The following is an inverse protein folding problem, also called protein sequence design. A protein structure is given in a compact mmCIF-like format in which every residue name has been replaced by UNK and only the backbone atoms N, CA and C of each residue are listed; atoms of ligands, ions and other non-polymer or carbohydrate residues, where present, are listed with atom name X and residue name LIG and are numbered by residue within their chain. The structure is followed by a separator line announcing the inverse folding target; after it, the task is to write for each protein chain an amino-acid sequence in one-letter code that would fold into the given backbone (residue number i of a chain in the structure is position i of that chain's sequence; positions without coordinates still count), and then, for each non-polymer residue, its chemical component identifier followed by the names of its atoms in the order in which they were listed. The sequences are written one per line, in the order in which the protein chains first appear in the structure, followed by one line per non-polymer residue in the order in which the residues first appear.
data_IF_687292517228
#
_entry.id   IF_687292517228
#
_cell.length_a   1.000
_cell.length_b   1.000
_cell.length_c   1.000
_cell.angle_alpha   90.00
_cell.angle_beta   90.00
_cell.angle_gamma   90.00
#
_symmetry.space_group_name_H-M   'P 1'
#
loop_
_entity.id
_entity.type
_entity.pdbx_description
1 polymer ?
#
# COMPACT_ATOMS: atom_id res chain seq x y z
N UNK A 1 10.48 69.44 -36.10
CA UNK A 1 10.46 68.29 -34.83
C UNK A 1 9.25 67.80 -35.08
N UNK A 2 8.74 66.57 -34.91
CA UNK A 2 7.98 65.52 -34.14
C UNK A 2 7.67 64.47 -35.13
N UNK A 3 8.70 63.69 -35.02
CA UNK A 3 8.04 61.71 -35.36
C UNK A 3 7.18 61.42 -34.11
N UNK A 4 6.48 60.71 -34.32
CA UNK A 4 5.63 59.87 -33.47
C UNK A 4 5.27 58.18 -34.52
N UNK A 5 6.06 57.66 -34.28
CA UNK A 5 5.79 55.96 -34.27
C UNK A 5 5.04 55.03 -33.68
N UNK A 6 4.81 53.87 -33.61
CA UNK A 6 4.04 52.92 -33.14
C UNK A 6 2.58 52.48 -33.52
N UNK A 7 2.02 51.04 -34.12
CA UNK A 7 3.09 49.84 -32.92
C UNK A 7 2.39 48.88 -34.34
N UNK A 8 2.79 47.54 -34.93
CA UNK A 8 2.17 46.48 -35.15
C UNK A 8 1.75 45.97 -33.71
N UNK A 9 0.46 45.18 -33.77
CA UNK A 9 0.12 44.02 -32.64
C UNK A 9 0.24 42.70 -33.44
N UNK A 10 0.89 41.98 -32.94
CA UNK A 10 0.77 41.28 -33.13
C UNK A 10 0.26 39.95 -32.39
N UNK A 11 -1.13 39.16 -32.34
CA UNK A 11 -1.94 38.31 -31.36
C UNK A 11 -0.96 37.40 -31.11
N UNK A 12 -0.38 36.77 -30.16
CA UNK A 12 -0.12 36.10 -29.75
C UNK A 12 -0.72 34.92 -29.11
N UNK A 13 -1.30 33.95 -30.04
CA UNK A 13 -2.04 32.65 -30.11
C UNK A 13 -1.34 31.48 -28.28
N UNK A 14 -2.05 31.46 -27.82
CA UNK A 14 -1.45 30.68 -25.99
C UNK A 14 -2.48 29.01 -26.94
N UNK A 15 -1.37 28.77 -27.22
CA UNK A 15 -1.86 26.85 -27.76
C UNK A 15 -1.73 26.54 -26.05
N UNK A 16 -2.54 26.29 -25.11
CA UNK A 16 -2.68 25.36 -24.25
C UNK A 16 -2.37 24.01 -24.76
N UNK A 17 -1.00 23.60 -24.20
CA UNK A 17 -1.06 22.44 -24.23
C UNK A 17 -1.44 21.55 -23.49
N UNK A 18 -2.91 20.61 -23.41
CA UNK A 18 -3.57 20.17 -22.29
C UNK A 18 -2.54 18.70 -22.10
N UNK A 19 -1.19 18.60 -21.49
CA UNK A 19 -0.21 17.27 -21.45
C UNK A 19 -1.33 16.71 -20.40
N UNK A 20 -2.11 15.54 -21.28
CA UNK A 20 -2.78 14.50 -20.73
C UNK A 20 -1.63 13.71 -19.40
N UNK A 21 -1.92 14.28 -18.56
CA UNK A 21 -0.95 12.82 -17.67
C UNK A 21 -1.61 11.65 -17.95
N UNK A 22 -1.21 11.22 -18.47
CA UNK A 22 -1.32 9.74 -18.68
C UNK A 22 -0.51 8.80 -17.68
N UNK A 23 -1.38 8.78 -16.48
CA UNK A 23 -0.92 8.38 -15.22
C UNK A 23 -0.34 6.77 -15.64
N UNK A 24 0.30 6.21 -15.89
CA UNK A 24 0.90 5.26 -16.19
C UNK A 24 0.23 4.31 -14.97
N UNK A 25 -0.38 3.43 -14.96
CA UNK A 25 -1.03 3.20 -13.82
C UNK A 25 0.03 1.90 -13.61
N UNK A 26 0.61 1.77 -12.30
CA UNK A 26 2.00 1.48 -12.36
C UNK A 26 1.45 -0.47 -12.25
N UNK A 27 1.98 -1.32 -12.58
CA UNK A 27 1.68 -2.61 -12.96
C UNK A 27 1.11 -2.81 -11.74
N UNK A 28 -0.23 -3.84 -11.50
CA UNK A 28 -0.57 -4.15 -10.10
C UNK A 28 0.40 -5.41 -9.67
N UNK A 29 1.01 -5.35 -8.92
CA UNK A 29 2.15 -6.23 -7.88
C UNK A 29 1.46 -7.10 -7.46
N UNK A 30 1.48 -8.07 -7.47
CA UNK A 30 1.20 -9.74 -6.91
C UNK A 30 1.27 -9.42 -5.32
N UNK A 31 0.59 -9.56 -4.59
CA UNK A 31 0.15 -9.34 -3.05
C UNK A 31 0.88 -10.25 -2.67
N UNK A 32 2.02 -10.33 -1.37
CA UNK A 32 2.84 -10.99 -0.81
C UNK A 32 1.60 -12.46 -0.03
N UNK A 33 2.06 -13.58 0.08
CA UNK A 33 1.04 -14.18 0.49
C UNK A 33 2.00 -15.15 1.69
N UNK A 34 1.48 -15.15 3.01
CA UNK A 34 2.32 -15.99 3.88
C UNK A 34 1.17 -16.45 4.83
N UNK A 35 1.87 -17.80 4.74
CA UNK A 35 1.15 -19.55 5.01
C UNK A 35 1.98 -19.96 6.59
N UNK A 36 1.26 -19.51 7.38
CA UNK A 36 1.74 -20.23 9.09
C UNK A 36 0.93 -21.09 9.87
N UNK A 37 1.04 -22.48 9.85
CA UNK A 37 -0.35 -23.09 10.95
C UNK A 37 -1.82 -23.04 10.12
N UNK A 38 -2.36 -22.76 10.99
CA UNK A 38 -3.65 -22.67 10.50
C UNK A 38 -4.07 -21.07 10.14
N UNK A 39 -3.10 -19.76 10.41
CA UNK A 39 -3.06 -18.36 9.99
C UNK A 39 -2.62 -18.07 8.44
N UNK A 40 -3.23 -17.82 7.43
CA UNK A 40 -2.87 -16.88 6.27
C UNK A 40 -2.68 -15.26 7.07
N UNK A 41 -1.52 -14.48 6.07
CA UNK A 41 -1.41 -13.70 5.68
C UNK A 41 -1.39 -12.57 4.47
N UNK A 42 -1.42 -11.36 4.14
CA UNK A 42 -1.60 -11.09 3.01
C UNK A 42 -1.07 -9.69 3.06
N UNK A 43 0.06 -9.31 2.22
CA UNK A 43 0.44 -7.67 2.07
C UNK A 43 0.29 -7.23 0.63
N UNK A 44 0.45 -6.02 0.19
CA UNK A 44 0.73 -5.68 -1.18
C UNK A 44 0.66 -4.15 -1.05
N UNK A 45 2.13 -3.39 -1.49
CA UNK A 45 2.27 -2.21 -1.68
C UNK A 45 1.56 -1.20 -3.32
N UNK A 46 1.29 -2.13 -3.87
CA UNK A 46 0.39 -1.12 -4.92
C UNK A 46 -1.18 -1.92 -5.12
N UNK A 47 -2.16 -1.67 -4.10
CA UNK A 47 -3.58 -1.96 -4.06
C UNK A 47 -4.13 -1.47 -5.15
N UNK A 48 -3.94 -0.44 -5.99
CA UNK A 48 -5.05 0.23 -7.03
C UNK A 48 -6.07 0.43 -6.29
N UNK A 49 -6.40 1.08 -5.27
CA UNK A 49 -7.17 1.68 -4.65
C UNK A 49 -7.43 3.19 -3.90
N UNK A 50 -5.90 3.45 -4.18
CA UNK A 50 -5.33 5.07 -3.86
C UNK A 50 -4.95 5.00 -2.00
N UNK A 51 -4.75 3.64 -1.55
CA UNK A 51 -3.83 3.52 -0.33
C UNK A 51 -2.09 3.38 -1.05
N UNK A 52 -1.31 3.57 0.19
CA UNK A 52 0.24 3.12 -0.06
C UNK A 52 0.20 1.59 0.29
N UNK A 53 -0.34 1.03 0.77
CA UNK A 53 -0.08 -0.68 1.16
C UNK A 53 -1.42 -0.96 1.98
N UNK A 54 -1.88 -2.01 1.94
CA UNK A 54 -2.73 -3.06 2.97
C UNK A 54 -1.94 -3.97 3.27
N UNK A 55 -2.58 -4.65 4.16
CA UNK A 55 -2.51 -5.74 5.32
C UNK A 55 -4.03 -6.33 5.01
N UNK A 56 -3.72 -7.98 5.47
CA UNK A 56 -5.10 -8.78 5.69
C UNK A 56 -4.39 -9.70 6.50
N UNK A 57 -5.07 -10.31 7.06
CA UNK A 57 -4.75 -11.58 8.03
C UNK A 57 -6.05 -12.72 7.98
N UNK A 58 -6.35 -13.83 8.01
CA UNK A 58 -7.20 -14.47 8.73
C UNK A 58 -6.92 -15.84 9.56
N UNK A 59 -7.55 -15.99 10.68
CA UNK A 59 -7.20 -17.31 10.79
C UNK A 59 -8.36 -18.72 11.67
N UNK A 60 -8.02 -19.85 11.35
CA UNK A 60 -8.82 -20.78 11.88
C UNK A 60 -7.86 -21.65 12.71
N UNK A 61 -6.88 -21.01 13.28
CA UNK A 61 -6.66 -21.19 15.00
C UNK A 61 -7.62 -21.18 16.03
N UNK A 62 -7.12 -22.01 16.94
CA UNK A 62 -8.33 -21.97 17.96
C UNK A 62 -8.31 -20.56 18.77
N UNK A 63 -6.95 -20.32 19.23
CA UNK A 63 -6.74 -18.91 19.87
C UNK A 63 -6.40 -17.85 18.96
N UNK A 64 -6.56 -17.80 17.48
CA UNK A 64 -6.85 -16.68 16.24
C UNK A 64 -5.16 -16.60 16.15
N UNK A 65 -5.29 -15.54 14.92
CA UNK A 65 -3.82 -15.23 14.79
C UNK A 65 -3.54 -13.51 14.92
N UNK A 66 -2.70 -13.19 14.42
CA UNK A 66 -1.97 -11.90 13.59
C UNK A 66 -1.33 -11.79 12.59
N UNK A 67 -1.36 -11.09 11.72
CA UNK A 67 0.08 -10.31 10.91
C UNK A 67 0.85 -8.87 11.84
N UNK A 68 1.67 -9.23 11.52
CA UNK A 68 3.44 -8.11 11.67
C UNK A 68 3.25 -7.99 11.03
N UNK A 69 3.64 -6.72 10.37
CA UNK A 69 4.44 -5.69 9.20
C UNK A 69 5.18 -4.63 9.73
N UNK A 70 6.37 -4.59 8.85
CA UNK A 70 7.27 -3.28 9.41
C UNK A 70 7.42 -2.48 7.93
N UNK A 71 7.80 -0.81 8.07
CA UNK A 71 7.66 -0.43 7.17
C UNK A 71 9.55 -0.06 6.91
N UNK A 72 10.16 0.44 5.90
CA UNK A 72 11.40 0.74 5.52
C UNK A 72 12.17 1.79 6.63
N UNK A 73 11.10 2.57 7.63
CA UNK A 73 11.83 3.30 7.92
C UNK A 73 11.75 3.27 9.90
N UNK A 74 11.54 1.34 10.07
CA UNK A 74 11.35 0.70 11.16
C UNK A 74 10.31 0.91 11.91
N UNK A 75 9.26 1.68 11.29
CA UNK A 75 7.78 1.55 11.98
C UNK A 75 7.24 0.61 11.55
N UNK A 76 5.57 -0.22 12.16
CA UNK A 76 5.03 -0.93 12.19
C UNK A 76 3.90 -1.10 12.87
N UNK A 77 3.27 -2.35 12.70
CA UNK A 77 2.07 -2.59 12.88
C UNK A 77 1.52 -3.80 13.75
N UNK A 78 0.64 -4.19 14.00
CA UNK A 78 0.24 -5.18 13.99
C UNK A 78 -1.39 -5.50 14.16
N UNK A 79 -2.18 -6.04 13.62
CA UNK A 79 -3.55 -6.90 13.22
C UNK A 79 -3.75 -8.42 14.04
N UNK A 80 -5.08 -8.40 14.92
CA UNK A 80 -5.36 -9.45 15.62
C UNK A 80 -6.51 -10.03 14.93
N UNK A 81 -7.00 -11.07 15.02
CA UNK A 81 -8.20 -12.01 14.37
C UNK A 81 -8.43 -13.08 15.02
N UNK A 82 -9.59 -13.21 15.66
CA UNK A 82 -9.76 -14.53 15.85
C UNK A 82 -10.11 -16.26 15.49
N UNK A 83 -10.46 -16.82 16.08
CA UNK A 83 -10.67 -18.14 15.28
C UNK A 83 -11.70 -18.03 14.10
N UNK A 84 -11.50 -18.35 12.90
CA UNK A 84 -12.49 -18.27 11.75
C UNK A 84 -12.76 -16.98 11.11
N UNK A 85 -12.08 -15.66 11.55
CA UNK A 85 -12.34 -14.51 11.45
C UNK A 85 -11.27 -14.12 10.57
N UNK A 86 -11.35 -12.97 9.74
CA UNK A 86 -10.46 -12.35 8.65
C UNK A 86 -10.51 -10.58 9.07
N UNK A 87 -9.39 -9.87 9.28
CA UNK A 87 -9.43 -8.40 8.84
C UNK A 87 -8.43 -7.89 7.92
N UNK A 88 -8.86 -6.77 7.41
CA UNK A 88 -8.28 -5.41 6.28
C UNK A 88 -7.43 -4.67 7.11
N UNK A 89 -6.28 -4.04 6.63
CA UNK A 89 -6.22 -2.17 6.85
C UNK A 89 -5.33 -1.81 5.94
N UNK A 90 -5.82 -0.87 5.44
CA UNK A 90 -5.07 0.21 4.47
C UNK A 90 -3.88 0.66 5.33
N UNK A 91 -2.54 0.70 5.07
CA UNK A 91 -1.75 1.51 5.63
C UNK A 91 -0.97 2.62 4.80
N UNK A 92 -0.48 3.76 5.54
CA UNK A 92 0.19 5.17 5.12
C UNK A 92 1.76 4.66 4.35
N UNK A 93 2.33 3.47 4.80
CA UNK A 93 3.30 3.64 4.15
C UNK A 93 3.60 2.07 3.20
N UNK A 94 4.68 2.00 2.68
CA UNK A 94 4.90 0.54 2.16
C UNK A 94 6.09 -0.43 3.06
N UNK A 95 5.21 -2.11 2.76
CA UNK A 95 5.25 -2.55 4.16
C UNK A 95 6.74 -3.10 3.42
N UNK A 96 8.17 -3.03 4.26
CA UNK A 96 9.19 -3.77 4.10
C UNK A 96 9.34 -5.01 4.16
N UNK A 97 8.64 -5.59 5.31
CA UNK A 97 8.37 -6.88 5.76
C UNK A 97 7.14 -7.41 6.71
N UNK A 98 6.59 -8.87 6.36
CA UNK A 98 5.50 -9.19 7.28
C UNK A 98 5.40 -10.44 7.79
N UNK A 99 4.88 -10.56 8.68
CA UNK A 99 4.86 -12.66 9.47
C UNK A 99 3.63 -12.93 9.68
N UNK A 100 3.39 -13.96 9.78
CA UNK A 100 1.97 -13.78 10.36
C UNK A 100 2.19 -15.24 11.78
N UNK A 101 1.74 -14.87 12.83
CA UNK A 101 1.57 -15.51 13.62
C UNK A 101 0.29 -16.50 13.75
N UNK A 102 0.67 -17.49 14.86
CA UNK A 102 -0.52 -18.37 15.62
C UNK A 102 -0.58 -18.19 17.03
N UNK A 103 -1.77 -18.00 18.00
CA UNK A 103 -1.77 -18.36 18.97
C UNK A 103 -1.19 -19.88 19.79
N UNK A 104 -0.52 -20.18 20.33
CA UNK A 104 -0.38 -21.63 20.54
C UNK A 104 -0.10 -21.97 21.74
N UNK A 105 -0.23 -22.24 22.87
CA UNK A 105 -0.29 -22.84 24.49
C UNK A 105 0.31 -21.40 24.91
N UNK A 106 -0.40 -20.43 24.86
CA UNK A 106 0.09 -19.14 25.48
C UNK A 106 1.16 -18.29 25.01
N UNK A 107 1.39 -19.03 23.88
CA UNK A 107 2.74 -18.09 23.51
C UNK A 107 2.28 -18.09 21.71
N UNK A 108 2.83 -16.72 21.31
CA UNK A 108 2.65 -16.40 19.69
C UNK A 108 3.70 -17.16 18.66
N UNK A 109 3.49 -18.53 17.93
CA UNK A 109 4.49 -19.20 17.37
C UNK A 109 4.23 -17.90 16.00
N UNK A 110 5.65 -17.63 15.42
CA UNK A 110 5.55 -16.72 14.15
C UNK A 110 6.60 -17.64 13.03
N UNK A 111 5.44 -17.49 11.57
CA UNK A 111 6.61 -17.56 10.37
C UNK A 111 7.79 -16.84 10.38
N UNK A 112 9.08 -17.13 9.43
CA UNK A 112 10.09 -16.12 9.11
C UNK A 112 9.15 -14.69 8.64
N UNK A 113 10.28 -13.73 8.73
CA UNK A 113 9.59 -12.69 7.49
C UNK A 113 9.94 -12.76 6.59
N UNK A 114 9.11 -12.27 5.54
CA UNK A 114 8.61 -12.21 4.71
C UNK A 114 8.86 -10.88 3.75
#
# INVERSE_FOLDING_TARGET
MKVKNTLRATAVALTLAVAGTALAAQPASASTKIYYMSTQGEYDNNPGNGAQAWVWVWSNGAAGGRIVWEHYDGTGGTMYVGHGVSASRNVSKDIWRARVCEHYSGTYSCSPWY
#
